data_IF_348233684635
#
_entry.id   IF_348233684635
#
_cell.length_a   1.000
_cell.length_b   1.000
_cell.length_c   1.000
_cell.angle_alpha   90.00
_cell.angle_beta   90.00
_cell.angle_gamma   90.00
#
_symmetry.space_group_name_H-M   'P 1'
#
loop_
_entity.id
_entity.type
_entity.pdbx_description
1 polymer ?
#
# COMPACT_ATOMS: atom_id res chain seq x y z
N UNK A 1 6.12 22.49 33.91
CA UNK A 1 7.31 21.88 34.56
C UNK A 1 7.78 20.82 33.97
N UNK A 2 9.42 20.66 33.77
CA UNK A 2 9.89 19.88 32.50
C UNK A 2 10.39 18.82 34.06
N UNK A 3 9.49 17.72 33.50
CA UNK A 3 10.06 16.37 34.32
C UNK A 3 11.35 16.04 33.55
N UNK A 4 12.53 16.02 34.38
CA UNK A 4 13.56 15.86 33.95
C UNK A 4 13.49 13.75 34.01
N UNK A 5 13.33 13.18 33.34
CA UNK A 5 13.24 11.71 33.00
C UNK A 5 14.40 11.01 32.54
N UNK A 6 16.13 11.93 32.65
CA UNK A 6 16.92 11.48 32.45
C UNK A 6 17.75 10.85 33.46
N UNK A 7 18.07 9.40 33.16
CA UNK A 7 18.55 8.57 33.70
C UNK A 7 17.93 7.77 34.66
N UNK A 8 16.49 7.79 34.46
CA UNK A 8 15.77 6.78 34.96
C UNK A 8 15.92 5.22 34.11
N UNK A 9 16.14 4.50 34.75
CA UNK A 9 16.44 2.55 33.79
C UNK A 9 14.75 2.24 32.96
N UNK A 10 14.10 2.86 33.41
CA UNK A 10 12.63 2.72 32.56
C UNK A 10 12.46 3.50 31.73
N UNK A 11 13.78 4.48 30.89
CA UNK A 11 13.32 5.49 29.99
C UNK A 11 14.81 5.29 29.24
N UNK A 12 14.63 5.84 27.92
CA UNK A 12 15.57 6.18 26.97
C UNK A 12 15.45 7.09 26.05
N UNK A 13 16.10 8.27 26.34
CA UNK A 13 16.16 9.04 24.90
C UNK A 13 16.71 8.82 23.70
N UNK A 14 17.34 7.50 23.45
CA UNK A 14 18.47 7.18 22.49
C UNK A 14 17.94 5.81 22.34
N UNK A 15 16.71 5.01 21.83
CA UNK A 15 15.66 4.65 21.44
C UNK A 15 16.55 3.23 20.42
N UNK A 16 17.13 4.49 19.54
CA UNK A 16 17.86 3.39 18.48
C UNK A 16 19.22 2.57 18.62
N UNK A 17 19.73 3.08 20.19
CA UNK A 17 20.94 2.58 20.66
C UNK A 17 20.70 1.54 22.13
N UNK A 18 19.84 2.05 22.53
CA UNK A 18 18.93 1.80 23.99
C UNK A 18 17.97 1.50 24.03
N UNK A 19 17.94 0.15 24.79
CA UNK A 19 16.73 -0.83 25.30
C UNK A 19 15.66 -0.01 26.64
N UNK A 20 14.55 0.34 26.72
CA UNK A 20 14.27 0.78 27.70
C UNK A 20 12.61 0.65 27.71
N UNK A 21 11.97 0.06 28.32
CA UNK A 21 10.35 0.30 28.65
C UNK A 21 9.60 1.16 27.98
N UNK A 22 10.27 2.55 28.11
CA UNK A 22 9.46 3.44 27.64
C UNK A 22 10.76 4.20 27.22
N UNK A 23 10.18 5.07 25.65
CA UNK A 23 11.48 5.75 24.91
C UNK A 23 11.03 7.20 24.75
N UNK A 24 11.43 8.74 24.71
CA UNK A 24 11.19 9.37 24.07
C UNK A 24 11.99 10.11 22.86
N UNK A 25 11.26 10.66 22.15
CA UNK A 25 11.45 10.90 21.18
C UNK A 25 10.47 11.76 20.18
N UNK A 26 10.75 13.06 19.63
CA UNK A 26 10.05 14.00 19.05
C UNK A 26 9.00 14.85 20.20
N UNK A 27 9.56 14.81 21.58
CA UNK A 27 8.75 15.35 22.30
C UNK A 27 7.40 14.14 22.68
N UNK A 28 7.35 13.23 22.44
CA UNK A 28 6.43 12.03 22.97
C UNK A 28 7.35 11.40 23.40
N UNK A 29 5.90 10.29 24.73
CA UNK A 29 6.67 9.06 25.44
C UNK A 29 5.60 8.22 24.58
N UNK A 30 6.33 7.08 24.14
CA UNK A 30 6.25 5.73 23.56
C UNK A 30 6.83 4.82 24.46
N UNK A 31 6.12 3.39 24.62
CA UNK A 31 6.09 2.60 24.87
C UNK A 31 7.31 2.09 23.78
N UNK A 32 8.49 1.59 24.10
CA UNK A 32 9.43 0.90 23.34
C UNK A 32 8.98 0.05 22.16
N UNK A 33 8.59 -0.75 22.97
CA UNK A 33 7.45 -1.79 21.22
C UNK A 33 6.96 -1.15 20.31
N UNK A 34 6.23 0.22 21.08
CA UNK A 34 5.38 0.67 19.91
C UNK A 34 6.28 2.04 19.04
N UNK A 35 7.34 2.44 19.74
CA UNK A 35 8.21 3.05 18.68
C UNK A 35 9.20 1.78 17.67
N UNK A 36 9.51 1.00 18.38
CA UNK A 36 10.25 0.04 17.58
C UNK A 36 9.44 -0.22 16.28
N UNK A 37 8.39 -0.31 16.49
CA UNK A 37 7.33 -1.06 15.50
C UNK A 37 6.89 -0.08 14.23
N UNK A 38 7.17 1.42 14.38
CA UNK A 38 7.08 2.86 13.99
C UNK A 38 8.47 3.08 12.97
N UNK A 39 9.63 2.83 13.84
CA UNK A 39 10.76 3.26 13.24
C UNK A 39 11.03 2.04 12.01
N UNK A 40 10.90 0.92 12.27
CA UNK A 40 10.69 -0.43 11.43
C UNK A 40 10.11 0.14 10.39
N UNK A 41 8.51 0.38 10.51
CA UNK A 41 8.04 1.01 9.33
C UNK A 41 8.46 2.34 8.83
N UNK A 42 9.32 2.95 8.97
CA UNK A 42 9.66 4.64 8.75
C UNK A 42 11.08 4.05 8.02
N UNK A 43 11.79 3.34 8.63
CA UNK A 43 13.07 2.71 7.68
C UNK A 43 12.82 1.83 6.69
N UNK A 44 11.36 1.10 6.23
CA UNK A 44 11.29 -0.02 5.41
C UNK A 44 10.34 1.85 3.96
N UNK A 45 9.94 2.43 4.73
CA UNK A 45 9.34 3.39 3.64
C UNK A 45 10.79 4.24 2.69
N UNK A 46 11.55 4.62 4.21
CA UNK A 46 12.50 5.39 3.47
C UNK A 46 13.51 4.51 2.70
N UNK A 47 14.15 3.32 3.07
CA UNK A 47 14.63 2.52 2.09
C UNK A 47 13.85 1.92 0.61
N UNK A 48 12.43 1.65 0.40
CA UNK A 48 12.20 1.71 -0.45
C UNK A 48 11.69 3.10 -1.59
N UNK A 49 11.92 4.19 -0.98
CA UNK A 49 11.74 5.55 -1.05
C UNK A 49 13.73 5.43 -2.17
N UNK A 50 13.99 5.17 -1.49
CA UNK A 50 16.02 5.12 -1.50
C UNK A 50 15.94 4.07 -2.80
N UNK A 51 15.34 3.21 -3.16
CA UNK A 51 15.68 2.09 -3.86
C UNK A 51 14.97 2.72 -5.37
N UNK A 52 15.91 3.73 -6.13
CA UNK A 52 15.32 3.77 -7.22
C UNK A 52 15.16 3.07 -8.58
N UNK A 53 13.70 2.00 -8.08
CA UNK A 53 13.49 1.25 -9.21
C UNK A 53 12.60 1.94 -9.93
N UNK A 54 12.84 2.84 -10.58
CA UNK A 54 11.50 3.17 -11.80
C UNK A 54 11.81 2.42 -12.77
N UNK A 55 10.02 2.19 -12.83
CA UNK A 55 10.18 0.54 -13.72
C UNK A 55 10.80 1.17 -14.95
N UNK A 56 11.50 0.53 -15.39
CA UNK A 56 11.72 1.06 -17.09
C UNK A 56 10.74 0.29 -17.77
N UNK A 57 9.68 1.33 -17.82
CA UNK A 57 8.31 1.09 -18.39
C UNK A 57 7.94 2.30 -19.10
N UNK A 58 7.81 2.31 -20.72
CA UNK A 58 7.44 3.52 -21.72
C UNK A 58 6.16 4.38 -20.84
N UNK A 59 6.79 5.24 -20.72
CA UNK A 59 5.54 6.48 -20.39
C UNK A 59 4.10 6.39 -21.27
N UNK A 60 4.42 5.72 -22.73
CA UNK A 60 3.70 5.96 -23.46
C UNK A 60 2.48 4.54 -23.47
N UNK A 61 3.15 3.36 -22.84
CA UNK A 61 2.71 2.20 -22.35
C UNK A 61 1.46 2.01 -20.72
N UNK A 62 1.94 3.17 -20.19
CA UNK A 62 1.42 3.48 -19.10
C UNK A 62 -0.09 4.53 -19.30
N UNK A 63 0.39 5.45 -19.79
CA UNK A 63 -0.63 6.33 -20.36
C UNK A 63 -1.76 5.77 -21.37
N UNK A 64 -1.55 4.64 -22.35
CA UNK A 64 -2.31 3.85 -23.15
C UNK A 64 -3.29 2.58 -22.15
N UNK A 65 -2.67 2.85 -21.35
CA UNK A 65 -3.14 1.69 -20.06
C UNK A 65 -4.03 2.60 -19.59
N UNK A 66 -3.44 3.63 -18.70
CA UNK A 66 -4.76 4.38 -17.83
C UNK A 66 -5.65 4.57 -18.58
N UNK A 67 -5.68 5.52 -19.76
CA UNK A 67 -6.63 5.81 -21.06
C UNK A 67 -7.99 4.66 -21.18
N UNK A 68 -7.24 3.30 -21.07
CA UNK A 68 -8.29 1.85 -21.26
C UNK A 68 -8.77 2.04 -19.89
N UNK A 69 -8.38 2.07 -18.83
CA UNK A 69 -8.94 1.50 -17.12
C UNK A 69 -9.95 2.86 -16.68
N UNK A 70 -9.46 4.16 -17.63
CA UNK A 70 -10.09 5.51 -17.24
C UNK A 70 -10.70 6.40 -17.72
N UNK A 71 -11.25 5.82 -18.78
CA UNK A 71 -11.73 6.52 -19.94
C UNK A 71 -12.62 7.79 -19.51
N UNK A 72 -12.02 8.66 -20.32
CA UNK A 72 -12.41 10.27 -19.85
C UNK A 72 -13.71 10.70 -20.10
N UNK A 73 -15.01 10.81 -19.33
CA UNK A 73 -16.15 11.13 -19.24
C UNK A 73 -16.39 12.55 -19.22
N UNK A 74 -15.58 12.92 -18.49
CA UNK A 74 -15.43 14.74 -18.54
C UNK A 74 -14.33 15.55 -18.82
N UNK A 75 -14.26 16.80 -19.02
CA UNK A 75 -13.42 18.04 -19.10
C UNK A 75 -12.64 18.21 -17.54
N UNK A 76 -12.77 17.19 -16.42
CA UNK A 76 -12.53 17.81 -15.06
C UNK A 76 -11.36 16.69 -14.92
N UNK A 77 -9.91 16.62 -13.90
CA UNK A 77 -9.43 16.23 -13.50
C UNK A 77 -9.88 14.94 -13.17
N UNK A 78 -9.69 13.46 -13.88
CA UNK A 78 -9.62 12.23 -12.88
C UNK A 78 -8.54 11.91 -12.04
N UNK A 79 -8.33 12.44 -10.50
CA UNK A 79 -7.54 12.11 -9.55
C UNK A 79 -7.48 10.56 -8.89
N UNK A 80 -8.16 9.90 -9.52
CA UNK A 80 -8.11 8.54 -9.42
C UNK A 80 -6.91 7.89 -10.47
N UNK A 81 -7.25 8.31 -11.35
CA UNK A 81 -6.34 8.08 -12.57
C UNK A 81 -5.24 9.04 -12.20
N UNK A 82 -5.25 10.04 -11.36
CA UNK A 82 -3.78 10.81 -11.05
C UNK A 82 -3.15 9.33 -9.98
N UNK A 83 -3.37 9.32 -8.78
CA UNK A 83 -3.66 8.53 -8.05
C UNK A 83 -2.83 6.90 -9.00
N UNK A 84 -3.33 6.41 -9.42
CA UNK A 84 -2.83 5.09 -9.98
C UNK A 84 -1.46 4.99 -11.07
N UNK A 85 -1.31 6.63 -11.57
CA UNK A 85 -0.20 6.78 -12.72
C UNK A 85 1.08 7.47 -11.45
N UNK A 86 0.64 7.87 -10.48
CA UNK A 86 2.00 7.92 -9.57
C UNK A 86 2.12 6.64 -8.66
N UNK A 87 1.31 5.78 -8.37
CA UNK A 87 1.29 4.42 -7.87
C UNK A 87 2.32 3.80 -8.54
N UNK A 88 1.63 3.65 -10.15
CA UNK A 88 2.98 3.15 -10.64
C UNK A 88 4.31 3.21 -11.11
N UNK A 89 4.57 4.45 -11.28
CA UNK A 89 5.44 5.36 -11.03
C UNK A 89 6.40 4.71 -9.36
N UNK A 90 5.87 4.44 -7.95
CA UNK A 90 6.52 4.97 -7.17
C UNK A 90 6.70 3.46 -6.36
N UNK A 91 7.78 3.02 -5.76
CA UNK A 91 8.00 1.87 -5.20
C UNK A 91 6.88 1.61 -3.40
N UNK A 92 6.81 3.32 -3.19
CA UNK A 92 5.95 3.37 -2.62
C UNK A 92 5.00 4.36 -2.46
N UNK A 93 3.59 3.77 -2.30
CA UNK A 93 2.39 5.05 -2.44
C UNK A 93 0.86 4.83 -1.29
N UNK A 94 0.76 5.90 -1.01
CA UNK A 94 -0.47 5.72 0.09
C UNK A 94 -1.35 6.40 -0.96
N UNK A 95 -2.90 5.85 -0.88
CA UNK A 95 -3.73 6.40 -1.52
C UNK A 95 -5.21 6.41 -0.19
N UNK A 96 -5.29 7.53 -0.12
CA UNK A 96 -6.20 7.89 1.27
C UNK A 96 -7.55 8.50 0.29
N UNK A 97 -8.72 8.88 1.38
CA UNK A 97 -9.50 9.51 0.91
C UNK A 97 -10.97 8.98 1.98
N UNK A 98 -11.82 9.49 2.11
CA UNK A 98 -13.21 9.24 2.72
C UNK A 98 -13.61 8.02 2.49
N UNK A 99 -15.13 8.10 2.90
CA UNK A 99 -16.12 6.91 2.93
C UNK A 99 -16.51 6.80 1.14
N UNK A 100 -16.79 5.93 0.76
CA UNK A 100 -17.39 6.27 -0.51
C UNK A 100 -16.74 6.85 -1.89
N UNK A 101 -15.08 7.33 -1.94
CA UNK A 101 -14.21 8.09 -2.80
C UNK A 101 -14.11 6.78 -3.42
N UNK A 102 -14.67 6.02 -4.12
CA UNK A 102 -13.91 5.10 -4.70
C UNK A 102 -12.49 4.30 -4.61
N UNK A 103 -11.94 4.30 -3.04
CA UNK A 103 -11.03 4.11 -3.05
C UNK A 103 -10.31 2.58 -3.46
N UNK A 104 -11.28 1.50 -3.38
CA UNK A 104 -11.17 0.06 -4.00
C UNK A 104 -11.37 0.12 -5.29
N UNK A 105 -12.23 0.50 -5.94
CA UNK A 105 -12.09 0.82 -7.48
C UNK A 105 -10.72 1.29 -7.81
N UNK A 106 -10.12 1.90 -7.42
CA UNK A 106 -9.27 2.90 -7.60
C UNK A 106 -7.88 1.52 -7.81
N UNK A 107 -8.03 1.07 -6.51
CA UNK A 107 -6.79 -0.15 -6.48
C UNK A 107 -6.90 -1.15 -7.29
N UNK A 108 -8.33 -1.56 -7.33
CA UNK A 108 -8.06 -2.26 -8.72
C UNK A 108 -7.82 -2.20 -9.63
N UNK A 109 -8.23 -1.05 -10.28
CA UNK A 109 -7.75 -0.45 -11.36
C UNK A 109 -5.92 -0.38 -11.29
N UNK A 110 -5.38 0.01 -10.33
CA UNK A 110 -4.37 -0.45 -10.53
C UNK A 110 -3.52 -1.32 -10.37
N UNK A 111 -4.27 -2.57 -9.80
CA UNK A 111 -3.53 -3.86 -9.72
C UNK A 111 -4.08 -4.52 -10.92
N UNK A 112 -5.05 -3.93 -11.78
CA UNK A 112 -5.30 -4.35 -13.41
C UNK A 112 -4.23 -4.09 -14.32
N UNK A 113 -3.69 -2.34 -14.10
CA UNK A 113 -2.75 -1.81 -14.35
C UNK A 113 -1.31 -2.13 -14.66
N UNK A 114 -1.12 -2.84 -13.25
CA UNK A 114 0.37 -3.61 -12.90
C UNK A 114 0.37 -4.99 -13.46
N UNK A 115 -0.89 -5.50 -13.74
CA UNK A 115 -0.87 -7.12 -13.93
C UNK A 115 -0.61 -6.97 -15.46
N UNK A 116 -1.42 -5.93 -16.43
CA UNK A 116 -0.52 -5.77 -17.57
C UNK A 116 0.48 -5.34 -18.17
N UNK A 117 0.70 -4.53 -17.40
CA UNK A 117 2.39 -4.15 -17.55
C UNK A 117 3.25 -4.69 -17.68
N UNK A 118 3.15 -6.06 -16.42
CA UNK A 118 3.94 -7.03 -16.29
C UNK A 118 3.16 -8.43 -16.90
N UNK A 119 2.67 -8.30 -17.68
CA UNK A 119 2.06 -9.61 -18.69
C UNK A 119 1.35 -10.70 -17.62
N UNK A 120 0.50 -10.24 -16.66
CA UNK A 120 0.03 -11.27 -15.19
C UNK A 120 1.09 -12.12 -14.30
N UNK A 121 1.96 -11.72 -14.54
CA UNK A 121 3.42 -12.35 -13.66
C UNK A 121 3.44 -11.76 -12.52
N UNK A 122 3.21 -10.72 -12.05
CA UNK A 122 2.96 -10.17 -11.02
C UNK A 122 2.68 -10.77 -10.01
N UNK A 123 3.12 -11.38 -8.73
CA UNK A 123 2.92 -12.13 -7.75
C UNK A 123 1.74 -10.85 -6.46
N UNK A 124 0.97 -10.59 -6.49
CA UNK A 124 0.44 -9.41 -5.74
C UNK A 124 -0.14 -10.52 -4.49
N UNK A 125 0.01 -9.42 -3.01
CA UNK A 125 -0.48 -9.49 -1.91
C UNK A 125 -1.19 -8.73 -0.92
N UNK A 126 -2.51 -9.25 -0.84
CA UNK A 126 -3.43 -8.50 -0.19
C UNK A 126 -3.29 -8.23 1.54
N UNK A 127 -3.04 -7.41 2.13
CA UNK A 127 -3.10 -7.70 3.38
C UNK A 127 -4.12 -6.74 4.66
N UNK A 128 -4.26 -7.13 5.51
CA UNK A 128 -5.38 -6.61 6.27
C UNK A 128 -5.04 -6.48 7.62
N UNK A 129 -5.72 -5.57 8.77
CA UNK A 129 -5.39 -5.65 10.33
C UNK A 129 -5.75 -7.25 10.76
N UNK A 130 -7.16 -7.34 10.15
CA UNK A 130 -8.25 -8.56 11.03
C UNK A 130 -8.03 -9.33 9.92
N UNK A 131 -8.70 -11.10 9.92
CA UNK A 131 -8.96 -11.79 9.11
C UNK A 131 -10.25 -11.35 8.66
N UNK A 132 -11.09 -10.66 8.85
CA UNK A 132 -12.74 -10.41 8.93
C UNK A 132 -12.28 -8.92 7.55
N UNK A 133 -11.63 -8.30 7.70
CA UNK A 133 -11.02 -7.13 7.03
C UNK A 133 -10.49 -7.25 5.49
N UNK A 134 -9.58 -8.72 6.00
CA UNK A 134 -8.85 -9.19 4.44
C UNK A 134 -9.90 -9.99 3.76
N UNK A 135 -10.75 -10.82 4.44
CA UNK A 135 -11.92 -11.53 3.53
C UNK A 135 -12.34 -10.29 2.91
N UNK A 136 -12.88 -9.30 3.55
CA UNK A 136 -13.90 -8.24 3.25
C UNK A 136 -13.26 -7.60 1.83
N UNK A 137 -11.85 -7.41 1.62
CA UNK A 137 -10.86 -6.57 1.12
C UNK A 137 -10.82 -7.82 -0.27
N UNK A 138 -10.97 -8.81 -0.25
CA UNK A 138 -10.57 -9.71 -1.45
C UNK A 138 -11.62 -10.12 -1.56
N UNK A 139 -13.05 -10.26 -1.27
CA UNK A 139 -14.28 -10.27 -1.93
C UNK A 139 -14.55 -8.82 -2.70
N UNK A 140 -14.40 -7.63 -2.17
CA UNK A 140 -14.65 -6.05 -2.65
C UNK A 140 -14.00 -6.28 -4.06
N UNK A 141 -12.29 -6.74 -4.16
CA UNK A 141 -11.57 -6.40 -5.34
C UNK A 141 -12.18 -7.54 -6.29
N UNK A 142 -12.19 -9.07 -6.03
CA UNK A 142 -12.98 -9.73 -6.54
C UNK A 142 -14.27 -9.17 -7.49
N UNK A 143 -15.06 -8.82 -6.56
CA UNK A 143 -16.32 -7.75 -7.29
C UNK A 143 -16.27 -6.64 -8.07
N UNK A 144 -15.13 -5.59 -8.01
CA UNK A 144 -14.72 -5.20 -8.54
C UNK A 144 -13.91 -5.32 -9.94
N UNK A 145 -12.82 -6.84 -9.92
CA UNK A 145 -12.45 -7.13 -11.10
C UNK A 145 -13.60 -7.47 -11.98
N UNK A 146 -14.77 -8.02 -11.35
CA UNK A 146 -15.71 -8.59 -12.09
C UNK A 146 -16.54 -7.62 -13.22
N UNK A 147 -16.81 -6.23 -12.45
CA UNK A 147 -16.97 -5.17 -12.99
C UNK A 147 -16.29 -4.46 -13.87
N UNK A 148 -15.16 -4.92 -13.74
CA UNK A 148 -14.03 -4.11 -14.90
C UNK A 148 -14.21 -5.02 -16.08
N UNK A 149 -14.35 -6.60 -16.17
CA UNK A 149 -14.65 -7.49 -17.15
C UNK A 149 -15.19 -6.95 -17.74
N UNK A 150 -16.85 -6.43 -17.46
CA UNK A 150 -17.96 -6.29 -17.95
C UNK A 150 -17.69 -5.00 -18.93
N UNK A 151 -16.97 -3.98 -18.40
CA UNK A 151 -17.13 -2.61 -19.44
C UNK A 151 -15.89 -2.92 -20.14
N UNK A 152 -15.15 -3.92 -19.90
CA UNK A 152 -13.43 -3.49 -20.89
C UNK A 152 -13.90 -4.75 -22.00
N UNK A 153 -14.40 -4.10 -23.17
CA UNK A 153 -13.84 -4.94 -24.51
C UNK A 153 -13.15 -5.62 -24.89
N UNK A 154 -11.93 -5.94 -23.95
CA UNK A 154 -10.81 -6.96 -23.93
C UNK A 154 -10.56 -7.32 -22.87
N UNK A 155 -10.46 -8.62 -22.32
CA UNK A 155 -10.21 -9.41 -20.78
C UNK A 155 -9.00 -9.72 -20.74
N UNK A 156 -7.72 -9.05 -20.03
CA UNK A 156 -6.23 -9.96 -20.31
C UNK A 156 -6.76 -11.40 -19.64
N UNK A 157 -6.40 -12.28 -20.09
CA UNK A 157 -6.37 -13.56 -19.69
C UNK A 157 -5.56 -14.14 -18.55
N UNK A 158 -4.74 -13.57 -18.17
CA UNK A 158 -4.45 -13.33 -17.00
C UNK A 158 -5.00 -12.74 -15.35
N UNK A 159 -5.74 -12.12 -15.82
CA UNK A 159 -7.03 -11.10 -14.32
C UNK A 159 -7.47 -12.79 -14.71
N UNK A 160 -7.10 -13.50 -14.41
CA UNK A 160 -7.49 -14.82 -13.16
C UNK A 160 -7.52 -14.63 -11.65
N UNK A 161 -8.70 -14.59 -10.76
CA UNK A 161 -8.56 -14.41 -9.03
C UNK A 161 -7.52 -15.08 -8.76
N UNK A 162 -7.36 -16.25 -9.14
CA UNK A 162 -5.99 -17.28 -8.89
C UNK A 162 -4.78 -16.27 -8.50
N UNK A 163 -4.07 -15.23 -9.13
CA UNK A 163 -3.04 -14.99 -8.61
C UNK A 163 -3.46 -13.83 -7.72
N UNK A 164 -4.72 -13.30 -7.20
CA UNK A 164 -4.67 -12.64 -5.93
C UNK A 164 -4.62 -13.25 -4.82
N UNK A 165 -3.32 -13.88 -4.47
CA UNK A 165 -2.78 -14.41 -3.46
C UNK A 165 -3.97 -14.30 -1.96
N UNK A 166 -4.13 -15.78 -1.84
CA UNK A 166 -4.97 -15.74 -0.16
C UNK A 166 -4.42 -15.44 1.16
N UNK A 167 -4.56 -14.26 1.68
CA UNK A 167 -4.28 -14.39 2.91
C UNK A 167 -3.62 -15.31 3.58
N UNK A 168 -2.40 -15.13 3.64
CA UNK A 168 -1.85 -16.49 4.99
C UNK A 168 -1.76 -15.52 5.78
N UNK A 169 -2.24 -15.99 7.07
CA UNK A 169 -2.08 -15.31 8.49
C UNK A 169 -0.72 -15.92 9.15
N UNK A 170 0.33 -15.08 8.61
CA UNK A 170 1.54 -15.49 9.82
C UNK A 170 1.51 -14.40 11.17
N UNK A 171 0.43 -14.55 12.10
CA UNK A 171 0.93 -14.30 13.50
C UNK A 171 1.89 -15.38 14.03
N UNK A 172 3.20 -14.55 13.38
CA UNK A 172 4.50 -14.49 13.80
C UNK A 172 4.26 -13.43 15.31
N UNK A 173 3.65 -14.17 16.39
CA UNK A 173 4.22 -14.21 17.75
C UNK A 173 5.58 -14.67 17.86
N UNK A 174 6.22 -13.52 18.01
CA UNK A 174 7.42 -13.60 18.62
C UNK A 174 7.14 -13.83 20.32
N UNK A 175 7.64 -14.93 20.74
CA UNK A 175 8.06 -15.31 22.18
C UNK A 175 9.11 -14.41 22.80
#
# INVERSE_FOLDING_TARGET
MAISLAGHIAFTQDPENQIAPLAFQFGAIYFYRAWQDEFRVAQYIKNALKNDRTLSVEPQQIRALLDRYFPQQQAQIDWQKVAVATAVKSPFSVITGGPGTGKTTTVTRLLCVLQELFGGKLHIKLVAPTGKAAARLTESIENALHKCRFQMSYVPPFLNCRNVASFTRRSTFYR
#
